data_IF_057220766439
#
_entry.id   IF_057220766439
#
_cell.length_a   1.000
_cell.length_b   1.000
_cell.length_c   1.000
_cell.angle_alpha   90.00
_cell.angle_beta   90.00
_cell.angle_gamma   90.00
#
_symmetry.space_group_name_H-M   'P 1'
#
loop_
_entity.id
_entity.type
_entity.pdbx_description
1 polymer ?
#
# COMPACT_ATOMS: atom_id res chain seq x y z
N UNK A 1 10.91 -5.49 -4.69
CA UNK A 1 10.64 -4.70 -4.04
C UNK A 1 9.85 -4.48 -2.54
N UNK A 2 10.51 -3.69 -1.99
CA UNK A 2 10.32 -3.42 -0.66
C UNK A 2 9.14 -2.35 -0.78
N UNK A 3 8.23 -2.54 0.48
CA UNK A 3 6.73 -1.67 0.22
C UNK A 3 7.87 -0.22 0.98
N UNK A 4 7.37 0.79 0.54
CA UNK A 4 7.51 1.80 1.45
C UNK A 4 7.09 2.12 2.64
N UNK A 5 5.73 1.30 3.02
CA UNK A 5 5.32 2.07 4.37
C UNK A 5 5.01 1.40 5.47
N UNK A 6 5.51 -0.69 5.15
CA UNK A 6 5.65 -0.79 6.00
C UNK A 6 6.86 -2.64 6.25
N UNK A 7 7.64 -1.66 5.40
CA UNK A 7 8.26 -2.93 4.65
C UNK A 7 8.80 -3.89 4.30
N UNK A 8 7.68 -4.79 3.86
CA UNK A 8 7.40 -6.10 3.43
C UNK A 8 8.01 -6.28 2.11
N UNK A 9 7.98 -7.14 2.17
CA UNK A 9 8.98 -7.71 0.89
C UNK A 9 7.71 -8.23 -0.29
N UNK A 10 6.29 -8.24 0.42
CA UNK A 10 5.14 -9.06 -0.28
C UNK A 10 4.67 -7.22 -1.21
N UNK A 11 5.31 -7.34 -1.98
CA UNK A 11 4.87 -6.41 -3.28
C UNK A 11 4.47 -7.21 -4.66
N UNK A 12 3.13 -6.64 -4.80
CA UNK A 12 3.08 -7.23 -6.28
C UNK A 12 2.59 -6.27 -7.43
N UNK A 13 2.98 -6.93 -8.76
CA UNK A 13 2.11 -5.65 -9.75
C UNK A 13 0.62 -5.85 -9.84
N UNK A 14 0.16 -4.59 -9.46
CA UNK A 14 -1.30 -4.92 -9.79
C UNK A 14 -2.03 -4.31 -11.05
N UNK A 15 -1.10 -3.59 -11.61
CA UNK A 15 -1.44 -3.34 -12.95
C UNK A 15 -0.52 -2.34 -14.14
N UNK A 16 -0.74 -2.04 -15.58
CA UNK A 16 -0.36 -1.68 -16.25
C UNK A 16 -0.82 -0.99 -16.52
N UNK A 17 -0.33 0.53 -17.74
CA UNK A 17 -0.57 1.13 -18.38
C UNK A 17 -1.22 0.53 -19.56
N UNK A 18 -2.64 0.95 -20.05
CA UNK A 18 -2.85 0.08 -21.00
C UNK A 18 -2.90 0.41 -22.40
N UNK A 19 -1.89 1.42 -22.79
CA UNK A 19 -1.44 1.79 -24.03
C UNK A 19 -0.36 1.73 -24.62
N UNK A 20 0.50 2.26 -23.48
CA UNK A 20 1.97 2.72 -23.73
C UNK A 20 2.83 2.00 -22.76
N UNK A 21 2.81 1.36 -21.69
CA UNK A 21 3.49 1.22 -20.51
C UNK A 21 4.29 2.18 -19.79
N UNK A 22 3.88 3.16 -19.81
CA UNK A 22 4.28 4.54 -19.47
C UNK A 22 4.32 4.41 -18.05
N UNK A 23 3.46 3.93 -17.36
CA UNK A 23 3.63 3.30 -15.50
C UNK A 23 3.06 2.04 -15.42
N UNK A 24 3.79 1.71 -14.21
CA UNK A 24 3.40 0.01 -13.31
C UNK A 24 2.84 0.94 -12.10
N UNK A 25 1.48 0.06 -11.47
CA UNK A 25 1.08 0.07 -10.41
C UNK A 25 1.75 -1.66 -9.43
N UNK A 26 2.43 -1.07 -8.32
CA UNK A 26 2.64 -1.89 -7.73
C UNK A 26 1.29 -1.99 -6.26
N UNK A 27 1.22 -3.00 -5.86
CA UNK A 27 0.40 -3.43 -4.52
C UNK A 27 1.09 -4.18 -3.39
N UNK A 28 1.32 -3.59 -1.93
CA UNK A 28 2.00 -4.42 -0.88
C UNK A 28 0.58 -5.45 -0.53
N UNK A 29 0.89 -6.82 -0.62
CA UNK A 29 -0.27 -7.76 0.01
C UNK A 29 -0.22 -7.98 1.89
N UNK A 30 0.62 -7.07 2.03
CA UNK A 30 0.62 -6.64 3.64
C UNK A 30 -0.17 -5.59 4.21
N UNK A 31 0.05 -4.79 3.67
CA UNK A 31 -0.50 -3.28 3.98
C UNK A 31 -1.46 -2.78 3.18
N UNK A 32 -1.83 -3.09 1.88
CA UNK A 32 -2.86 -2.89 1.00
C UNK A 32 -2.36 -1.69 0.06
N UNK A 33 -1.13 -0.73 0.81
CA UNK A 33 -0.53 0.43 0.20
C UNK A 33 -0.42 -0.11 -1.89
N UNK A 34 -0.82 0.81 -2.46
CA UNK A 34 -0.10 0.59 -3.86
C UNK A 34 0.26 1.97 -4.53
N UNK A 35 1.15 2.49 -5.07
CA UNK A 35 1.74 3.26 -5.65
C UNK A 35 2.14 3.05 -6.95
N UNK A 36 2.43 4.30 -8.15
CA UNK A 36 3.09 3.93 -9.32
C UNK A 36 4.71 4.14 -9.34
N UNK A 37 5.36 2.77 -10.02
CA UNK A 37 6.51 3.21 -10.43
C UNK A 37 7.45 4.19 -10.93
N UNK A 38 6.19 5.40 -11.19
CA UNK A 38 6.81 6.86 -11.55
C UNK A 38 6.38 8.10 -10.44
N UNK A 39 5.81 7.36 -9.44
CA UNK A 39 6.22 8.51 -8.25
C UNK A 39 7.32 8.98 -7.51
N UNK A 40 7.53 9.86 -6.74
CA UNK A 40 8.88 10.55 -6.30
C UNK A 40 9.53 9.51 -5.48
N UNK A 41 10.99 9.71 -5.45
CA UNK A 41 11.35 8.70 -4.12
C UNK A 41 10.61 8.93 -2.81
N UNK A 42 10.43 10.13 -2.82
CA UNK A 42 9.28 10.44 -1.16
C UNK A 42 8.40 9.16 -1.15
N UNK A 43 8.24 8.51 -2.31
CA UNK A 43 7.04 7.31 -1.98
C UNK A 43 8.02 6.32 -2.69
N UNK A 44 8.65 6.18 -3.78
CA UNK A 44 9.14 4.84 -4.04
C UNK A 44 10.14 4.03 -3.43
N UNK A 45 11.10 4.89 -2.57
CA UNK A 45 12.20 4.62 -1.56
C UNK A 45 12.13 4.87 -0.02
N UNK A 46 11.67 3.26 0.50
CA UNK A 46 11.39 3.21 1.75
C UNK A 46 12.30 3.97 2.93
N UNK A 47 13.65 4.15 2.44
CA UNK A 47 14.49 5.20 3.26
C UNK A 47 14.01 6.85 3.34
N UNK A 48 13.25 7.31 1.86
CA UNK A 48 12.98 8.39 2.00
C UNK A 48 11.22 8.56 2.37
N UNK A 49 10.87 7.31 2.33
CA UNK A 49 9.28 7.45 2.63
C UNK A 49 9.04 7.76 4.48
N UNK A 50 8.55 8.82 4.04
CA UNK A 50 8.05 9.43 5.31
C UNK A 50 7.49 8.96 6.73
N UNK A 51 8.39 8.58 7.96
CA UNK A 51 8.39 8.01 8.76
C UNK A 51 7.08 8.59 9.75
N UNK A 52 5.87 9.54 9.84
CA UNK A 52 4.84 9.63 9.83
C UNK A 52 3.43 8.65 9.69
N UNK A 53 3.97 8.21 8.37
CA UNK A 53 3.21 7.36 7.51
C UNK A 53 3.39 6.34 7.48
N UNK A 54 4.44 5.79 8.15
CA UNK A 54 4.81 4.05 8.33
C UNK A 54 4.05 3.62 9.50
N UNK A 55 3.62 2.38 8.47
CA UNK A 55 2.96 1.53 9.45
C UNK A 55 3.43 0.31 9.66
N UNK A 56 3.67 -0.50 11.14
CA UNK A 56 3.96 -2.00 11.00
C UNK A 56 2.98 -2.52 11.26
N UNK A 57 3.38 -3.87 10.85
CA UNK A 57 2.15 -5.12 10.18
C UNK A 57 2.03 -5.45 11.67
N UNK A 58 2.15 -5.13 12.83
CA UNK A 58 1.57 -5.72 14.16
C UNK A 58 0.84 -4.44 14.65
N UNK A 59 1.05 -3.76 14.10
CA UNK A 59 -0.26 -2.79 14.60
C UNK A 59 -1.46 -2.94 13.95
N UNK A 60 -1.98 -3.65 12.46
CA UNK A 60 -3.02 -3.31 11.94
C UNK A 60 -4.31 -3.86 12.10
N UNK A 61 -3.97 -5.11 13.49
CA UNK A 61 -4.89 -5.43 14.00
C UNK A 61 -6.03 -4.33 14.99
N UNK A 62 -4.76 -3.07 15.38
CA UNK A 62 -5.27 -2.20 16.17
C UNK A 62 -5.94 -0.96 15.81
N UNK A 63 -5.62 -1.08 14.20
CA UNK A 63 -6.30 -0.18 13.78
C UNK A 63 -8.00 0.60 14.03
N UNK A 64 -8.35 1.70 14.03
CA UNK A 64 -9.34 2.04 13.89
C UNK A 64 -10.29 1.32 12.19
N UNK A 65 -11.46 0.79 12.58
CA UNK A 65 -12.23 0.61 11.42
C UNK A 65 -13.12 2.02 11.41
N UNK A 66 -12.46 3.26 10.57
CA UNK A 66 -13.30 4.37 10.09
C UNK A 66 -13.89 4.57 8.35
N UNK A 67 -15.27 4.23 8.01
CA UNK A 67 -16.21 3.76 8.75
C UNK A 67 -16.48 2.91 9.59
N UNK A 68 -17.22 2.41 10.86
CA UNK A 68 -17.12 1.10 11.05
C UNK A 68 -17.99 0.04 10.32
N UNK A 69 -17.90 -1.10 10.27
CA UNK A 69 -18.31 -2.39 9.30
C UNK A 69 -19.76 -2.23 10.04
N UNK A 70 -21.22 -1.75 9.18
CA UNK A 70 -22.39 -1.81 9.30
C UNK A 70 -22.34 -3.91 10.26
N UNK A 71 -23.31 -4.21 10.63
CA UNK A 71 -23.96 -5.43 10.78
C UNK A 71 -24.26 -6.17 9.96
N UNK A 72 -23.99 -7.76 9.44
CA UNK A 72 -24.72 -7.97 8.91
C UNK A 72 -26.09 -7.85 8.88
N UNK A 73 -26.89 -8.12 8.17
CA UNK A 73 -28.34 -8.19 7.85
C UNK A 73 -28.45 -9.31 7.14
N UNK A 74 -28.82 -10.54 7.58
CA UNK A 74 -29.55 -11.91 7.73
C UNK A 74 -31.13 -11.21 7.30
N UNK A 75 -31.33 -11.96 6.11
CA UNK A 75 -32.79 -12.19 5.59
C UNK A 75 -33.28 -13.10 5.54
#
# INVERSE_FOLDING_TARGET
MICPRCDSEKVELLTTAPKDNAWEVYICETCTFSWRNTEGENITDPEQYSSKFKLKPEEFEHLDQIPPIPDLINK
#
